data_IF_577273727012
#
_entry.id   IF_577273727012
#
_cell.length_a   1.000
_cell.length_b   1.000
_cell.length_c   1.000
_cell.angle_alpha   90.00
_cell.angle_beta   90.00
_cell.angle_gamma   90.00
#
_symmetry.space_group_name_H-M   'P 1'
#
loop_
_entity.id
_entity.type
_entity.pdbx_description
1 polymer ?
#
# COMPACT_ATOMS: atom_id res chain seq x y z
N UNK A 1 -1.07 5.81 -18.30
CA UNK A 1 -1.36 4.64 -16.85
C UNK A 1 -2.75 5.02 -15.72
N UNK A 2 -3.67 4.41 -15.64
CA UNK A 2 -4.43 4.87 -14.44
C UNK A 2 -4.47 3.69 -13.33
N UNK A 3 -3.92 5.48 -12.36
CA UNK A 3 -3.75 4.94 -10.77
C UNK A 3 -5.12 5.04 -10.01
N UNK A 4 -5.40 4.59 -8.73
CA UNK A 4 -6.23 4.75 -8.38
C UNK A 4 -6.06 5.76 -7.24
N UNK A 5 -5.09 6.23 -6.98
CA UNK A 5 -4.64 7.83 -6.00
C UNK A 5 -5.19 8.44 -7.13
N UNK A 6 -5.65 9.37 -6.97
CA UNK A 6 -5.78 10.90 -7.40
C UNK A 6 -4.58 11.56 -7.68
N UNK A 7 -3.83 12.68 -8.69
CA UNK A 7 -2.73 13.11 -8.41
C UNK A 7 -2.23 13.88 -6.98
N UNK A 8 -3.41 14.44 -6.99
CA UNK A 8 -2.92 15.82 -5.33
C UNK A 8 -2.57 14.76 -3.96
N UNK A 9 -3.00 13.60 -4.19
CA UNK A 9 -2.36 12.75 -3.16
C UNK A 9 -1.08 12.40 -3.32
N UNK A 10 -1.19 11.78 -4.16
CA UNK A 10 0.04 11.59 -4.62
C UNK A 10 1.26 12.45 -4.74
N UNK A 11 0.91 13.69 -4.92
CA UNK A 11 1.94 14.76 -5.10
C UNK A 11 2.21 15.42 -3.92
N UNK A 12 1.48 15.83 -3.34
CA UNK A 12 1.10 16.46 -2.06
C UNK A 12 1.11 16.07 -0.70
N UNK A 13 0.92 14.63 -0.65
CA UNK A 13 0.89 13.86 0.35
C UNK A 13 1.79 12.48 0.34
N UNK A 14 1.84 11.68 -0.33
CA UNK A 14 2.63 10.56 -0.40
C UNK A 14 4.13 11.06 -0.68
N UNK A 15 4.54 11.94 -1.70
CA UNK A 15 5.59 12.15 -2.70
C UNK A 15 6.18 12.64 -1.19
N UNK A 16 6.09 13.54 -0.43
CA UNK A 16 6.97 14.84 0.64
C UNK A 16 6.97 13.21 1.81
N UNK A 17 6.47 12.27 1.96
CA UNK A 17 6.30 11.51 3.09
C UNK A 17 7.69 10.40 2.51
N UNK A 18 7.50 10.43 1.53
CA UNK A 18 8.81 9.54 1.05
C UNK A 18 9.69 9.72 0.17
N UNK A 19 10.08 11.35 -0.04
CA UNK A 19 10.84 11.86 -0.69
C UNK A 19 12.62 11.88 -0.26
N UNK A 20 13.01 12.07 1.32
CA UNK A 20 13.85 11.76 1.52
C UNK A 20 14.75 10.42 1.68
N UNK A 21 13.85 9.72 1.91
CA UNK A 21 14.22 8.17 1.54
C UNK A 21 14.65 8.02 -0.31
N UNK A 22 14.02 8.13 -0.98
CA UNK A 22 14.25 7.97 -2.66
C UNK A 22 15.01 8.98 -3.26
N UNK A 23 15.54 10.38 -2.66
CA UNK A 23 16.39 11.08 -2.98
C UNK A 23 17.77 10.51 -2.88
N UNK A 24 18.15 9.46 -2.24
CA UNK A 24 19.52 8.99 -1.78
C UNK A 24 20.34 8.59 -3.77
N UNK A 25 20.86 9.40 -3.71
CA UNK A 25 21.49 9.49 -4.85
C UNK A 25 22.47 7.85 -5.27
N UNK A 26 21.84 7.46 -6.47
CA UNK A 26 22.71 6.30 -6.77
C UNK A 26 23.70 6.95 -7.84
N UNK A 27 25.40 6.55 -7.53
CA UNK A 27 26.26 6.90 -8.40
C UNK A 27 25.97 6.57 -10.02
N UNK A 28 24.65 6.20 -10.51
CA UNK A 28 24.36 6.09 -11.89
C UNK A 28 24.11 7.40 -12.31
N UNK A 29 24.66 7.51 -14.14
CA UNK A 29 24.88 8.79 -14.11
C UNK A 29 23.48 9.56 -15.14
N UNK A 30 22.37 8.46 -14.63
CA UNK A 30 20.72 8.79 -14.68
C UNK A 30 19.78 8.49 -13.67
N UNK A 31 20.40 9.19 -12.56
CA UNK A 31 19.11 9.00 -11.57
C UNK A 31 17.56 8.98 -12.02
N UNK A 32 17.19 7.87 -11.43
CA UNK A 32 15.79 7.89 -11.31
C UNK A 32 14.76 9.11 -10.75
N UNK A 33 14.05 9.92 -10.94
CA UNK A 33 13.19 10.77 -9.97
C UNK A 33 12.50 9.94 -9.48
N UNK A 34 12.62 10.83 -8.12
CA UNK A 34 11.69 9.88 -6.77
C UNK A 34 10.13 9.95 -6.96
N UNK A 35 9.56 10.77 -7.46
CA UNK A 35 8.25 10.93 -8.22
C UNK A 35 7.92 9.91 -8.84
N UNK A 36 9.14 9.04 -9.61
CA UNK A 36 8.91 8.08 -10.95
C UNK A 36 9.02 6.77 -10.05
N UNK A 37 9.64 7.17 -9.39
CA UNK A 37 10.21 5.67 -7.84
C UNK A 37 8.63 5.13 -7.12
N UNK A 38 8.25 6.58 -6.66
CA UNK A 38 6.69 6.70 -6.43
C UNK A 38 5.60 5.62 -6.74
N UNK A 39 5.50 6.26 -8.25
CA UNK A 39 4.58 5.96 -8.91
C UNK A 39 4.66 4.33 -9.55
N UNK A 40 6.00 3.90 -9.26
CA UNK A 40 6.63 2.50 -9.79
C UNK A 40 6.41 1.57 -8.70
N UNK A 41 6.13 1.90 -7.49
CA UNK A 41 5.48 1.29 -6.08
C UNK A 41 4.03 1.39 -6.55
N UNK A 42 3.14 2.59 -6.69
CA UNK A 42 1.71 2.34 -6.01
C UNK A 42 1.31 1.46 -7.77
N UNK A 43 2.07 1.81 -8.84
CA UNK A 43 1.39 0.65 -9.76
C UNK A 43 1.83 -0.74 -9.44
N UNK A 44 2.25 -0.96 -8.75
CA UNK A 44 2.90 -2.33 -8.36
C UNK A 44 1.95 -2.84 -7.43
N UNK A 45 1.86 -2.33 -6.34
CA UNK A 45 0.81 -2.34 -5.40
C UNK A 45 -0.84 -2.78 -6.35
N UNK A 46 -0.79 -1.81 -6.93
CA UNK A 46 -2.17 -2.09 -7.83
C UNK A 46 -2.42 -3.20 -8.86
N UNK A 47 -0.99 -4.10 -9.00
CA UNK A 47 -1.45 -4.86 -9.96
C UNK A 47 -0.61 -6.21 -9.81
N UNK A 48 0.44 -6.09 -8.78
CA UNK A 48 1.25 -7.39 -8.73
C UNK A 48 2.47 -7.45 -9.55
N UNK A 49 2.42 -7.02 -10.63
CA UNK A 49 2.86 -7.47 -11.77
C UNK A 49 4.18 -6.12 -12.33
N UNK A 50 5.61 -7.08 -11.88
CA UNK A 50 6.67 -6.47 -12.07
C UNK A 50 7.02 -6.11 -13.14
N UNK A 51 6.77 -7.03 -14.31
CA UNK A 51 7.15 -6.87 -16.17
C UNK A 51 6.07 -6.16 -16.56
N UNK A 52 4.94 -5.78 -16.03
CA UNK A 52 3.99 -4.78 -16.68
C UNK A 52 4.65 -3.18 -16.61
N UNK A 53 4.97 -3.08 -14.67
CA UNK A 53 5.57 -1.97 -14.21
C UNK A 53 7.07 -1.49 -14.92
N UNK A 54 7.53 -2.64 -15.45
CA UNK A 54 8.59 -2.33 -16.00
C UNK A 54 8.44 -2.22 -17.73
N UNK A 55 7.64 -2.38 -18.36
CA UNK A 55 7.15 -2.17 -19.51
C UNK A 55 6.74 -0.74 -19.65
N UNK A 56 5.88 -0.30 -18.33
CA UNK A 56 5.18 1.05 -18.14
C UNK A 56 6.09 1.72 -18.43
N UNK A 57 7.25 1.50 -17.58
CA UNK A 57 8.09 2.49 -16.89
C UNK A 57 9.51 2.56 -18.12
N UNK A 58 9.16 2.52 -19.29
CA UNK A 58 10.68 2.48 -20.22
C UNK A 58 12.21 2.83 -19.50
N UNK A 59 12.73 1.92 -19.55
CA UNK A 59 14.18 2.24 -19.20
C UNK A 59 14.17 1.63 -17.64
N UNK A 60 13.30 0.98 -16.67
CA UNK A 60 13.62 0.54 -15.53
C UNK A 60 13.80 -1.01 -15.68
N UNK A 61 15.30 -1.67 -15.63
CA UNK A 61 15.13 -2.93 -14.98
C UNK A 61 13.66 -3.73 -13.82
N UNK A 62 13.75 -5.03 -14.00
CA UNK A 62 12.94 -5.70 -13.15
C UNK A 62 13.73 -5.43 -11.73
N UNK A 63 15.17 -5.82 -11.69
CA UNK A 63 15.70 -5.51 -10.49
C UNK A 63 15.94 -3.85 -9.74
N UNK A 64 15.65 -3.25 -10.62
CA UNK A 64 15.94 -2.05 -10.36
C UNK A 64 14.30 -1.64 -9.87
N UNK A 65 12.96 -2.07 -10.44
CA UNK A 65 11.88 -2.22 -9.99
C UNK A 65 11.67 -2.88 -8.96
N UNK A 66 11.64 -3.74 -8.31
CA UNK A 66 11.85 -4.63 -7.45
C UNK A 66 12.58 -3.94 -6.02
N UNK A 67 14.28 -3.53 -6.08
CA UNK A 67 14.56 -2.79 -5.09
C UNK A 67 13.67 -1.70 -4.65
N UNK A 68 12.99 -0.49 -5.52
CA UNK A 68 12.13 0.29 -5.36
C UNK A 68 11.17 0.15 -4.36
N UNK A 69 10.30 -1.11 -4.85
CA UNK A 69 9.23 -1.18 -4.41
C UNK A 69 9.46 -1.63 -3.09
N UNK A 70 10.42 -2.88 -2.67
CA UNK A 70 10.83 -2.70 -1.41
C UNK A 70 11.28 -2.02 -0.45
N UNK A 71 12.15 -0.90 -0.96
CA UNK A 71 12.26 0.14 -0.09
C UNK A 71 11.08 0.89 0.29
N UNK A 72 10.40 1.15 -0.78
CA UNK A 72 9.28 1.83 -0.04
C UNK A 72 7.99 1.06 0.23
N UNK A 73 7.92 -0.43 0.60
CA UNK A 73 6.82 -1.07 1.13
C UNK A 73 7.74 -1.28 3.03
N UNK A 74 9.09 -1.48 3.17
CA UNK A 74 9.85 -1.22 4.13
C UNK A 74 9.44 -0.01 5.01
N UNK A 75 9.57 1.20 4.16
CA UNK A 75 9.49 2.25 4.96
C UNK A 75 7.92 2.30 5.74
N UNK A 76 6.68 2.40 4.35
CA UNK A 76 5.51 2.53 4.92
C UNK A 76 5.02 1.10 6.20
N UNK A 77 5.33 -0.11 5.74
CA UNK A 77 5.41 -0.85 7.07
C UNK A 77 5.93 -0.18 8.08
N UNK A 78 7.43 0.29 8.34
CA UNK A 78 7.26 1.02 9.64
C UNK A 78 7.05 1.91 10.35
N UNK A 79 5.60 2.82 9.15
CA UNK A 79 4.86 3.95 9.40
C UNK A 79 3.96 3.43 9.89
N UNK A 80 3.44 2.30 9.94
CA UNK A 80 2.52 1.54 10.02
C UNK A 80 1.21 1.52 11.67
N UNK A 81 2.30 1.98 12.61
CA UNK A 81 1.38 2.56 13.89
C UNK A 81 1.30 4.02 13.58
N UNK A 82 1.63 5.17 13.36
CA UNK A 82 1.71 6.14 13.14
C UNK A 82 0.29 6.96 12.32
N UNK A 83 -0.06 5.95 11.62
CA UNK A 83 -1.57 5.92 10.50
C UNK A 83 -2.62 5.37 10.61
N UNK A 84 -2.23 3.94 11.68
CA UNK A 84 -3.34 3.02 11.25
C UNK A 84 -3.27 2.71 13.27
N UNK A 85 -4.68 2.87 13.95
CA UNK A 85 -4.89 3.12 15.00
C UNK A 85 -6.11 1.68 14.69
N UNK A 86 -5.47 0.67 15.72
CA UNK A 86 -6.30 -0.68 16.11
C UNK A 86 -6.84 0.10 17.26
N UNK A 87 -7.79 -0.76 17.49
CA UNK A 87 -8.49 -0.40 18.98
C UNK A 87 -7.53 -1.22 19.72
N UNK A 88 -7.34 -0.35 21.10
CA UNK A 88 -6.14 -0.76 22.28
C UNK A 88 -6.50 -1.13 23.36
N UNK A 89 -7.62 -0.58 23.77
CA UNK A 89 -8.34 -1.31 24.91
C UNK A 89 -9.66 -2.39 24.90
N UNK A 90 -10.35 -2.73 25.98
CA UNK A 90 -11.18 -3.67 25.71
C UNK A 90 -12.33 -2.53 25.72
N UNK A 91 -12.47 -1.31 26.28
CA UNK A 91 -13.44 -0.60 25.73
C UNK A 91 -13.70 -0.36 24.59
N UNK A 92 -12.35 -0.12 23.99
CA UNK A 92 -12.11 0.49 22.51
C UNK A 92 -12.82 -0.82 21.30
N UNK A 93 -12.72 -2.11 21.96
CA UNK A 93 -12.63 -3.21 21.16
C UNK A 93 -14.46 -3.73 21.33
N UNK A 94 -14.70 -3.25 22.46
CA UNK A 94 -15.87 -3.28 22.12
C UNK A 94 -16.90 -2.27 21.70
N UNK A 95 -16.44 -1.44 21.97
CA UNK A 95 -17.09 -0.58 20.62
C UNK A 95 -17.27 -0.90 19.69
N UNK A 96 -15.84 -1.20 18.84
CA UNK A 96 -15.76 -1.64 17.55
C UNK A 96 -16.75 -2.92 17.24
N UNK A 97 -16.61 -3.37 17.60
CA UNK A 97 -17.77 -4.71 17.67
C UNK A 97 -19.20 -4.41 17.75
N UNK A 98 -19.75 -3.44 18.40
CA UNK A 98 -20.80 -2.98 18.31
C UNK A 98 -21.43 -2.05 17.15
N UNK A 99 -20.29 -1.73 16.76
CA UNK A 99 -20.61 -0.58 15.76
C UNK A 99 -20.68 -1.65 14.29
N UNK A 100 -19.73 -2.50 14.43
CA UNK A 100 -19.85 -3.32 12.91
C UNK A 100 -20.85 -4.32 13.47
N UNK A 101 -21.69 -4.72 14.32
CA UNK A 101 -23.15 -5.60 14.47
C UNK A 101 -24.04 -4.63 14.45
N UNK A 102 -24.25 -3.43 14.77
CA UNK A 102 -25.47 -2.51 14.19
C UNK A 102 -25.22 -1.98 12.69
N UNK A 103 -23.75 -1.99 11.97
CA UNK A 103 -24.10 -1.95 10.92
C UNK A 103 -24.82 -2.76 9.96
N UNK A 104 -24.91 -3.82 9.59
CA UNK A 104 -25.15 -5.23 9.47
C UNK A 104 -24.81 -6.49 10.25
N UNK A 105 -24.83 -6.53 11.68
CA UNK A 105 -24.85 -8.07 12.46
C UNK A 105 -23.47 -8.82 11.54
N UNK A 106 -22.64 -8.29 11.50
CA UNK A 106 -21.18 -8.64 11.52
C UNK A 106 -20.77 -8.60 13.59
N UNK A 107 -20.91 -9.57 13.79
CA UNK A 107 -20.70 -10.31 15.48
C UNK A 107 -18.69 -9.79 15.55
N UNK A 108 -18.17 -9.69 16.26
CA UNK A 108 -17.16 -9.69 16.65
C UNK A 108 -15.50 -9.18 15.49
N UNK A 109 -16.09 -8.32 15.30
CA UNK A 109 -14.96 -7.29 13.96
C UNK A 109 -14.43 -6.34 14.87
N UNK A 110 -13.28 -6.32 14.95
CA UNK A 110 -12.52 -5.54 15.71
C UNK A 110 -11.80 -4.08 14.20
N UNK A 111 -11.70 -4.45 13.27
CA UNK A 111 -11.39 -3.68 12.04
C UNK A 111 -11.73 -4.64 10.57
N UNK A 112 -11.61 -3.55 9.52
CA UNK A 112 -11.66 -4.12 8.37
C UNK A 112 -10.32 -3.45 7.43
N UNK A 113 -9.86 -4.46 6.60
CA UNK A 113 -9.27 -3.38 5.16
C UNK A 113 -10.21 -3.88 4.44
N UNK A 114 -10.67 -2.68 3.44
CA UNK A 114 -11.29 -3.05 2.03
C UNK A 114 -10.78 -3.41 1.01
N UNK A 115 -11.19 -3.64 -0.07
CA UNK A 115 -10.49 -4.48 -1.06
C UNK A 115 -9.25 -5.64 -1.23
N UNK A 116 -9.77 -6.28 0.02
CA UNK A 116 -9.19 -7.95 -0.03
C UNK A 116 -10.55 -8.57 -0.32
N UNK A 117 -10.18 -9.31 -1.76
CA UNK A 117 -11.17 -10.79 -1.97
C UNK A 117 -10.82 -11.95 -1.59
N UNK A 118 -11.29 -12.12 0.00
CA UNK A 118 -10.72 -13.50 0.74
C UNK A 118 -11.50 -14.29 0.04
N UNK A 119 -10.72 -15.47 -0.59
CA UNK A 119 -11.31 -16.66 -0.96
C UNK A 119 -12.12 -17.67 -0.21
N UNK A 120 -13.76 -17.40 0.04
CA UNK A 120 -14.70 -18.37 1.07
C UNK A 120 -14.29 -19.98 0.60
N UNK A 121 -13.36 -20.41 1.57
CA UNK A 121 -13.80 -22.03 0.99
C UNK A 121 -15.23 -22.34 1.47
N UNK A 122 -15.33 -22.41 0.47
CA UNK A 122 -17.10 -23.36 1.16
C UNK A 122 -17.08 -24.35 2.10
N UNK A 123 -17.92 -23.87 2.98
CA UNK A 123 -18.06 -24.76 4.62
C UNK A 123 -18.78 -25.82 4.07
N UNK A 124 -19.04 -26.37 3.22
CA UNK A 124 -20.56 -27.53 2.90
C UNK A 124 -19.33 -28.27 1.80
N UNK A 125 -18.95 -29.58 2.72
CA UNK A 125 -18.65 -30.83 2.10
C UNK A 125 -20.43 -31.33 2.34
N UNK A 126 -20.73 -31.65 1.37
CA UNK A 126 -22.09 -32.84 0.98
C UNK A 126 -21.48 -33.18 -0.36
#
# INVERSE_FOLDING_TARGET
MRFRFNKDNVVNVLHPLVEDLLKKNDQRGLPIPSIQKLMLALRFYATGNIQQVSGDLYGVSQATAGNIVHTISGFLAGKTKDFVKLPATEADCRKAMQWFYEIRGFPGVLACVDGTHIPIKNPGVL
#
